data_IF_735557152286
#
_entry.id   IF_735557152286
#
_cell.length_a   1.000
_cell.length_b   1.000
_cell.length_c   1.000
_cell.angle_alpha   90.00
_cell.angle_beta   90.00
_cell.angle_gamma   90.00
#
_symmetry.space_group_name_H-M   'P 1'
#
loop_
_entity.id
_entity.type
_entity.pdbx_description
1 polymer ?
#
# COMPACT_ATOMS: atom_id res chain seq x y z
N UNK A 1 -26.64 8.12 48.79
CA UNK A 1 -26.90 8.81 47.68
C UNK A 1 -26.16 8.62 46.38
N UNK A 2 -26.42 7.88 45.27
CA UNK A 2 -25.44 7.74 44.32
C UNK A 2 -25.30 9.27 43.31
N UNK A 3 -24.21 9.81 43.14
CA UNK A 3 -23.88 11.02 42.59
C UNK A 3 -23.82 10.64 40.92
N UNK A 4 -25.02 11.13 40.54
CA UNK A 4 -25.38 10.78 39.40
C UNK A 4 -24.57 11.91 38.56
N UNK A 5 -23.97 11.76 37.03
CA UNK A 5 -23.24 12.43 35.96
C UNK A 5 -24.25 13.27 34.64
N UNK A 6 -24.39 13.81 33.98
CA UNK A 6 -24.96 14.23 32.66
C UNK A 6 -24.23 13.12 31.49
N UNK A 7 -25.08 13.32 31.07
CA UNK A 7 -24.75 12.86 29.43
C UNK A 7 -24.46 13.83 28.24
N UNK A 8 -23.39 14.02 27.60
CA UNK A 8 -22.97 15.35 27.04
C UNK A 8 -23.57 15.43 25.92
N UNK A 9 -24.03 14.46 25.25
CA UNK A 9 -24.98 14.13 24.47
C UNK A 9 -26.97 14.59 24.74
N UNK A 10 -26.67 13.34 25.28
CA UNK A 10 -28.80 13.92 25.88
C UNK A 10 -29.00 14.08 26.67
N UNK A 11 -28.07 14.66 27.60
CA UNK A 11 -28.36 15.30 28.91
C UNK A 11 -28.99 14.55 29.65
N UNK A 12 -28.77 13.68 30.15
CA UNK A 12 -29.99 12.67 30.90
C UNK A 12 -28.67 12.22 31.76
N UNK A 13 -29.51 11.87 33.15
CA UNK A 13 -28.68 11.66 34.26
C UNK A 13 -28.00 10.24 34.29
N UNK A 14 -26.79 9.22 34.44
CA UNK A 14 -26.58 8.25 34.88
C UNK A 14 -25.32 8.04 35.90
N UNK A 15 -25.33 7.27 36.63
CA UNK A 15 -24.30 6.94 37.38
C UNK A 15 -22.60 6.57 36.91
N UNK A 16 -21.82 7.10 37.24
CA UNK A 16 -20.55 7.00 36.64
C UNK A 16 -19.61 5.89 36.38
N UNK A 17 -20.40 4.85 36.95
CA UNK A 17 -20.46 3.35 36.23
C UNK A 17 -20.75 2.85 34.46
N UNK A 18 -21.62 4.07 34.65
CA UNK A 18 -22.48 3.75 33.39
C UNK A 18 -22.18 4.57 32.14
N UNK A 19 -20.99 5.33 32.79
CA UNK A 19 -20.79 6.59 31.93
C UNK A 19 -18.99 6.39 31.18
N UNK A 20 -19.20 6.88 29.61
CA UNK A 20 -17.58 6.30 28.95
C UNK A 20 -17.70 7.32 28.46
N UNK A 21 -16.19 7.52 28.22
CA UNK A 21 -15.37 8.91 28.20
C UNK A 21 -14.56 8.80 27.10
N UNK A 22 -15.35 9.60 25.82
CA UNK A 22 -14.64 9.41 24.61
C UNK A 22 -14.41 10.92 24.07
N UNK A 23 -12.76 11.04 24.31
CA UNK A 23 -12.47 12.54 24.14
C UNK A 23 -12.47 13.47 25.27
N UNK A 24 -13.09 14.52 25.00
CA UNK A 24 -13.21 15.44 25.91
C UNK A 24 -14.78 15.56 27.35
N UNK A 25 -15.89 14.35 26.74
CA UNK A 25 -16.89 14.04 26.75
C UNK A 25 -17.02 12.50 27.70
N UNK A 26 -18.37 12.59 28.54
CA UNK A 26 -18.82 12.30 29.20
C UNK A 26 -19.86 11.21 28.77
N UNK A 27 -20.42 10.19 27.49
CA UNK A 27 -21.77 10.03 27.14
C UNK A 27 -21.98 8.63 28.11
N UNK A 28 -23.74 8.81 27.82
CA UNK A 28 -24.57 7.49 28.66
C UNK A 28 -23.81 6.24 27.46
N UNK A 29 -24.34 4.94 27.98
CA UNK A 29 -23.93 3.74 26.88
C UNK A 29 -24.69 3.74 25.80
N UNK A 30 -26.15 4.33 25.77
CA UNK A 30 -27.00 4.54 24.39
C UNK A 30 -26.28 5.60 23.49
N UNK A 31 -25.88 6.57 23.94
CA UNK A 31 -25.01 7.76 23.28
C UNK A 31 -23.80 6.78 22.21
N UNK A 32 -23.04 6.53 23.07
CA UNK A 32 -21.62 5.75 23.02
C UNK A 32 -21.78 5.21 22.22
N UNK A 33 -22.50 4.21 22.37
CA UNK A 33 -22.95 2.88 21.16
C UNK A 33 -23.71 3.59 19.46
N UNK A 34 -24.25 4.63 20.16
CA UNK A 34 -25.08 5.32 18.77
C UNK A 34 -23.96 5.99 17.77
N UNK A 35 -23.04 6.79 18.46
CA UNK A 35 -22.15 7.81 18.08
C UNK A 35 -20.50 7.94 17.86
N UNK A 36 -20.24 6.67 18.21
CA UNK A 36 -19.21 5.90 18.39
C UNK A 36 -18.62 4.65 17.80
N UNK A 37 -17.28 5.04 17.41
CA UNK A 37 -16.82 3.45 17.16
C UNK A 37 -15.11 3.46 17.95
N UNK A 38 -14.85 1.97 17.75
CA UNK A 38 -13.47 1.57 18.45
C UNK A 38 -12.43 1.70 17.18
N UNK A 39 -11.20 2.65 17.61
CA UNK A 39 -10.31 2.15 17.15
C UNK A 39 -9.97 0.75 16.91
N UNK A 40 -9.79 0.04 15.56
CA UNK A 40 -9.41 -1.35 15.48
C UNK A 40 -7.87 -1.89 16.19
N UNK A 41 -6.60 -0.88 15.77
CA UNK A 41 -5.27 -0.42 16.43
C UNK A 41 -5.28 -0.05 17.62
N UNK A 42 -5.57 0.52 18.40
CA UNK A 42 -5.05 1.40 19.77
C UNK A 42 -6.40 0.84 20.91
N UNK A 43 -7.74 0.48 20.21
CA UNK A 43 -8.61 -0.18 21.01
C UNK A 43 -9.57 1.25 21.78
N UNK A 44 -9.07 2.54 21.30
CA UNK A 44 -9.19 3.90 21.37
C UNK A 44 -10.82 4.07 21.10
N UNK A 45 -12.26 4.61 21.75
CA UNK A 45 -13.76 5.16 21.55
C UNK A 45 -13.28 6.45 21.21
N UNK A 46 -13.84 6.61 19.62
CA UNK A 46 -13.85 7.44 19.02
C UNK A 46 -15.05 7.78 18.27
N UNK A 47 -15.44 9.24 17.84
CA UNK A 47 -17.29 9.76 17.03
C UNK A 47 -16.66 8.86 15.85
N UNK A 48 -17.67 8.48 15.82
CA UNK A 48 -17.66 8.09 13.91
C UNK A 48 -17.12 8.95 13.18
N UNK A 49 -18.00 10.29 13.17
CA UNK A 49 -17.24 11.39 12.41
C UNK A 49 -15.60 11.84 12.55
N UNK A 50 -15.18 11.20 13.45
CA UNK A 50 -13.55 11.06 13.85
C UNK A 50 -13.42 10.16 13.07
N UNK A 51 -13.58 9.19 12.42
CA UNK A 51 -13.17 8.30 11.48
C UNK A 51 -12.28 8.26 10.25
N UNK A 52 -11.15 8.29 10.78
CA UNK A 52 -9.92 8.17 9.53
C UNK A 52 -9.82 6.73 8.54
N UNK A 53 -10.39 5.79 9.17
CA UNK A 53 -10.21 4.33 8.30
C UNK A 53 -11.28 4.43 6.99
N UNK A 54 -11.03 3.54 6.68
CA UNK A 54 -12.00 3.22 5.01
C UNK A 54 -13.68 2.45 5.59
N UNK A 55 -13.89 2.00 4.49
CA UNK A 55 -15.17 1.27 4.73
C UNK A 55 -14.51 -0.12 5.60
N UNK A 56 -13.61 -0.82 5.84
CA UNK A 56 -13.08 -1.78 6.27
C UNK A 56 -12.85 -1.61 7.34
N UNK A 57 -12.09 -0.89 7.73
CA UNK A 57 -11.31 -0.69 9.24
C UNK A 57 -11.78 0.65 9.20
N UNK A 58 -11.77 0.76 11.18
CA UNK A 58 -12.44 1.43 11.66
C UNK A 58 -10.95 2.27 12.38
N UNK A 59 -11.02 3.31 12.10
CA UNK A 59 -9.46 3.92 12.70
C UNK A 59 -9.35 5.34 13.15
N UNK A 60 -9.00 5.55 14.60
CA UNK A 60 -8.66 6.84 14.46
C UNK A 60 -7.18 8.04 14.06
N UNK A 61 -7.45 8.75 14.09
CA UNK A 61 -6.35 9.70 13.03
C UNK A 61 -4.43 9.42 13.60
N UNK A 62 -4.94 9.47 14.41
CA UNK A 62 -3.27 8.86 15.29
C UNK A 62 -2.65 7.78 14.19
N UNK A 63 -3.67 6.33 14.37
CA UNK A 63 -3.35 5.03 14.61
C UNK A 63 -3.21 5.24 12.68
N UNK A 64 -4.14 6.05 11.77
CA UNK A 64 -4.08 6.00 10.58
C UNK A 64 -2.85 6.38 10.20
N UNK A 65 -2.54 8.18 10.69
CA UNK A 65 -1.00 8.37 10.34
C UNK A 65 -0.08 7.38 10.33
N UNK A 66 0.21 6.56 11.21
CA UNK A 66 0.71 6.16 11.69
C UNK A 66 1.52 4.81 11.04
N UNK A 67 0.44 3.64 10.75
CA UNK A 67 0.09 2.23 10.70
C UNK A 67 0.10 2.10 9.03
N UNK A 68 -0.84 3.17 8.86
CA UNK A 68 -1.75 3.09 6.87
C UNK A 68 -0.60 4.03 6.27
N UNK A 69 -1.06 3.96 5.01
CA UNK A 69 -0.71 4.86 4.34
C UNK A 69 -1.58 4.25 2.98
N UNK A 70 -1.75 4.71 1.50
CA UNK A 70 -2.38 4.45 0.56
C UNK A 70 -1.87 4.16 -0.52
N UNK A 71 -2.44 3.03 -1.47
CA UNK A 71 -1.52 2.65 -2.74
C UNK A 71 -1.79 3.69 -3.52
N UNK A 72 -0.85 4.14 -3.96
CA UNK A 72 -0.55 5.49 -5.70
C UNK A 72 -1.55 5.19 -6.32
N UNK A 73 -1.60 4.00 -6.87
CA UNK A 73 -2.18 3.69 -8.36
C UNK A 73 -3.79 3.51 -8.19
N UNK A 74 -4.23 2.57 -7.05
CA UNK A 74 -5.80 2.91 -7.26
C UNK A 74 -6.59 3.15 -5.76
N UNK A 75 -5.26 3.66 -4.87
CA UNK A 75 -5.95 4.36 -3.68
C UNK A 75 -6.85 3.91 -2.38
N UNK A 76 -6.33 2.12 -2.52
CA UNK A 76 -6.80 1.63 -1.20
C UNK A 76 -5.91 1.82 -0.27
N UNK A 77 -6.29 1.74 1.26
CA UNK A 77 -5.96 2.01 2.07
C UNK A 77 -4.82 0.20 2.42
N UNK A 78 -4.02 0.53 3.01
CA UNK A 78 -2.88 -0.08 3.43
C UNK A 78 -2.45 -0.12 4.64
N UNK A 79 -2.51 -1.13 5.28
CA UNK A 79 -1.18 -1.07 6.83
C UNK A 79 0.10 -1.20 6.12
N UNK A 80 1.09 -0.38 6.82
CA UNK A 80 2.28 -0.18 6.59
C UNK A 80 3.31 -1.56 6.07
N UNK A 81 3.21 -2.76 6.71
CA UNK A 81 3.74 -3.72 6.27
C UNK A 81 2.95 -4.76 5.58
N UNK A 82 2.11 -4.03 4.49
CA UNK A 82 1.36 -4.68 3.32
C UNK A 82 2.17 -3.77 2.19
N UNK A 83 2.75 -3.33 1.77
CA UNK A 83 2.89 -2.01 1.26
C UNK A 83 4.06 -2.49 0.24
N UNK A 84 3.86 -2.82 -1.09
CA UNK A 84 5.24 -3.13 -2.01
C UNK A 84 5.49 -2.04 -2.49
N UNK A 85 6.95 -1.55 -2.41
CA UNK A 85 7.59 -0.80 -2.31
C UNK A 85 8.05 -0.41 -4.77
N UNK A 86 7.74 0.63 -5.26
CA UNK A 86 8.30 0.30 -6.55
C UNK A 86 8.65 1.53 -6.61
N UNK A 87 9.99 1.83 -7.59
CA UNK A 87 10.22 3.05 -7.57
C UNK A 87 10.27 4.34 -6.43
N UNK A 88 9.40 5.12 -6.27
CA UNK A 88 8.66 6.20 -5.30
C UNK A 88 7.90 5.96 -4.99
N UNK A 89 6.91 4.50 -5.99
CA UNK A 89 5.28 4.44 -5.22
C UNK A 89 4.94 3.38 -3.96
N UNK A 90 4.46 3.67 -3.41
CA UNK A 90 3.85 3.26 -2.28
C UNK A 90 2.33 1.77 -3.00
N UNK A 91 2.51 0.83 -3.24
CA UNK A 91 1.99 -0.03 -3.72
C UNK A 91 0.83 -0.91 -2.97
N UNK A 92 -0.30 -1.81 -4.20
CA UNK A 92 -0.82 -3.04 -2.91
C UNK A 92 -0.44 -4.16 -3.82
N UNK A 93 -0.52 -5.12 -3.46
CA UNK A 93 0.10 -6.65 -3.99
C UNK A 93 -0.44 -6.86 -5.05
N UNK A 94 -1.59 -6.08 -5.48
CA UNK A 94 -2.78 -6.66 -7.11
C UNK A 94 -2.19 -5.15 -7.73
N UNK A 95 -1.54 -4.42 -7.14
CA UNK A 95 -0.97 -3.17 -8.13
C UNK A 95 0.75 -3.62 -8.50
N UNK A 96 1.21 -3.89 -7.56
CA UNK A 96 2.83 -4.30 -7.88
C UNK A 96 2.99 -5.51 -8.71
N UNK A 97 1.77 -6.40 -8.33
CA UNK A 97 1.69 -8.11 -9.31
C UNK A 97 1.58 -7.57 -10.75
N UNK A 98 0.90 -6.81 -11.49
CA UNK A 98 0.07 -6.17 -12.50
C UNK A 98 1.20 -5.19 -12.81
N UNK A 99 2.01 -4.38 -12.33
CA UNK A 99 3.23 -3.70 -12.54
C UNK A 99 4.60 -4.61 -13.06
N UNK A 100 4.72 -5.92 -12.47
CA UNK A 100 5.52 -6.82 -12.85
C UNK A 100 5.00 -8.02 -14.07
N UNK A 101 3.86 -7.92 -13.70
CA UNK A 101 3.74 -8.81 -14.89
C UNK A 101 3.36 -8.38 -16.15
N UNK A 102 3.53 -6.96 -16.25
CA UNK A 102 3.29 -5.99 -17.35
C UNK A 102 4.96 -5.50 -17.77
N UNK A 103 5.93 -6.23 -17.19
CA UNK A 103 7.45 -4.95 -17.05
C UNK A 103 7.75 -6.62 -17.95
N UNK A 104 8.30 -6.15 -18.90
CA UNK A 104 8.99 -6.97 -19.78
C UNK A 104 10.76 -7.14 -19.61
N UNK A 105 11.27 -6.59 -18.59
CA UNK A 105 12.31 -6.11 -18.06
C UNK A 105 12.24 -7.31 -16.72
N UNK A 106 13.27 -8.49 -16.77
CA UNK A 106 13.08 -8.83 -15.68
C UNK A 106 14.53 -9.07 -14.83
N UNK A 107 14.64 -9.82 -13.70
CA UNK A 107 15.66 -9.58 -12.29
C UNK A 107 16.74 -10.70 -13.86
N UNK A 108 17.74 -10.45 -13.43
CA UNK A 108 18.96 -11.41 -14.17
C UNK A 108 18.63 -12.71 -13.15
N UNK A 109 18.16 -13.77 -13.84
CA UNK A 109 18.28 -15.14 -13.43
C UNK A 109 19.57 -15.85 -13.90
N UNK A 110 20.63 -16.57 -12.76
CA UNK A 110 21.73 -16.97 -14.20
C UNK A 110 21.22 -18.43 -14.12
N UNK A 111 20.49 -18.58 -15.36
CA UNK A 111 20.61 -19.64 -16.33
C UNK A 111 21.55 -20.10 -17.55
N UNK A 112 21.91 -21.33 -16.59
CA UNK A 112 23.50 -21.94 -16.94
C UNK A 112 23.46 -22.14 -18.08
N UNK A 113 22.94 -22.95 -19.05
CA UNK A 113 22.55 -23.33 -19.92
C UNK A 113 21.14 -22.73 -21.10
N UNK A 114 21.18 -21.73 -22.09
CA UNK A 114 20.53 -21.32 -23.27
C UNK A 114 21.06 -23.10 -24.47
N UNK A 115 19.98 -23.72 -24.06
CA UNK A 115 19.74 -24.89 -25.04
C UNK A 115 19.39 -24.39 -26.19
N UNK A 116 19.20 -24.17 -27.12
CA UNK A 116 18.79 -23.59 -28.40
C UNK A 116 18.25 -24.62 -29.41
N UNK A 117 17.57 -25.33 -28.90
CA UNK A 117 17.02 -26.55 -30.01
C UNK A 117 15.73 -26.43 -30.95
N UNK A 118 16.34 -26.43 -32.63
CA UNK A 118 15.67 -26.38 -33.69
C UNK A 118 15.98 -25.27 -34.49
N UNK A 119 15.15 -26.07 -35.87
CA UNK A 119 15.54 -24.96 -37.18
C UNK A 119 14.86 -23.68 -37.23
N UNK A 120 14.60 -22.98 -35.93
CA UNK A 120 13.88 -21.64 -35.95
C UNK A 120 15.16 -20.50 -36.33
N UNK A 121 14.20 -19.37 -36.11
CA UNK A 121 15.13 -18.20 -35.89
C UNK A 121 16.16 -17.90 -34.90
N UNK A 122 17.19 -18.00 -35.47
CA UNK A 122 18.51 -18.02 -34.45
C UNK A 122 17.84 -16.25 -33.50
N UNK A 123 18.45 -16.78 -32.35
CA UNK A 123 18.37 -15.48 -31.19
C UNK A 123 19.84 -14.93 -30.35
N UNK A 124 19.71 -13.87 -30.49
CA UNK A 124 21.42 -13.50 -29.89
C UNK A 124 20.87 -12.83 -28.90
N UNK A 125 21.62 -12.95 -27.54
CA UNK A 125 21.92 -12.56 -26.39
C UNK A 125 22.88 -11.08 -27.13
N UNK A 126 22.43 -9.61 -26.49
CA UNK A 126 23.39 -8.67 -26.57
C UNK A 126 23.45 -7.93 -25.10
N UNK A 127 24.69 -8.40 -24.39
CA UNK A 127 24.83 -7.14 -23.35
C UNK A 127 25.69 -5.98 -23.62
N UNK A 128 24.48 -5.19 -22.79
CA UNK A 128 25.04 -3.68 -23.29
C UNK A 128 24.97 -2.73 -21.86
N UNK A 129 26.39 -2.63 -21.64
CA UNK A 129 27.32 -1.65 -20.84
C UNK A 129 26.64 0.10 -20.76
N UNK A 130 25.79 -0.03 -19.67
CA UNK A 130 25.78 1.72 -19.98
C UNK A 130 26.39 2.52 -18.66
N UNK A 131 27.51 3.12 -19.02
CA UNK A 131 28.28 3.65 -17.61
C UNK A 131 27.87 4.94 -17.20
N UNK A 132 27.02 5.58 -17.82
CA UNK A 132 26.54 7.12 -17.78
C UNK A 132 25.25 7.36 -18.08
N UNK A 133 24.46 7.83 -17.37
CA UNK A 133 23.02 8.38 -17.07
C UNK A 133 21.69 7.99 -16.39
N UNK A 134 22.27 7.52 -15.07
CA UNK A 134 21.19 7.21 -14.04
C UNK A 134 20.64 5.75 -13.53
N UNK A 135 19.38 5.65 -13.42
CA UNK A 135 18.99 4.31 -12.63
C UNK A 135 19.28 3.07 -14.10
N UNK A 136 19.64 1.77 -14.15
CA UNK A 136 19.69 1.34 -14.92
C UNK A 136 17.89 0.87 -15.55
N UNK A 137 16.96 0.67 -14.66
CA UNK A 137 15.92 0.57 -14.46
C UNK A 137 15.11 1.56 -15.40
N UNK A 138 15.78 3.18 -15.53
CA UNK A 138 15.56 4.30 -16.83
C UNK A 138 15.40 3.91 -18.18
N UNK A 139 16.90 3.67 -17.82
CA UNK A 139 17.85 3.34 -19.20
C UNK A 139 17.02 2.02 -19.91
N UNK A 140 16.98 0.95 -19.07
CA UNK A 140 16.19 -0.25 -19.90
C UNK A 140 14.72 0.32 -20.40
N UNK A 141 14.01 1.23 -19.46
CA UNK A 141 12.74 1.49 -19.94
C UNK A 141 13.07 2.47 -21.51
N UNK A 142 13.61 3.32 -21.56
CA UNK A 142 14.38 4.19 -22.59
C UNK A 142 14.42 3.48 -23.81
N UNK A 143 15.38 2.02 -23.75
CA UNK A 143 16.00 1.11 -24.65
C UNK A 143 14.72 0.54 -25.19
N UNK A 144 13.92 -0.08 -24.12
CA UNK A 144 12.57 -1.17 -24.69
C UNK A 144 12.12 -0.20 -25.44
N UNK A 145 11.16 1.13 -25.18
CA UNK A 145 10.32 2.39 -25.80
C UNK A 145 10.75 2.34 -27.08
N UNK A 146 12.12 2.48 -27.34
CA UNK A 146 12.65 2.66 -28.86
C UNK A 146 12.94 1.38 -29.77
N UNK A 147 13.09 -0.09 -28.90
CA UNK A 147 13.13 -1.12 -29.84
C UNK A 147 11.34 -1.53 -29.82
N UNK A 148 10.71 -1.52 -29.02
CA UNK A 148 9.02 -1.73 -29.77
C UNK A 148 8.61 -1.09 -30.87
N UNK A 149 9.08 -0.31 -31.52
CA UNK A 149 8.50 -0.01 -32.41
C UNK A 149 8.46 -0.42 -34.05
N UNK A 150 8.68 -1.58 -34.31
CA UNK A 150 8.49 -2.78 -35.06
C UNK A 150 8.92 -4.22 -35.20
N UNK A 151 7.56 -4.87 -34.13
CA UNK A 151 7.66 -6.20 -34.23
C UNK A 151 8.88 -7.37 -33.58
N UNK A 152 9.60 -6.95 -33.48
CA UNK A 152 10.94 -7.17 -32.65
C UNK A 152 10.49 -7.57 -30.90
N UNK A 153 10.60 -8.68 -31.10
CA UNK A 153 10.42 -9.35 -29.87
C UNK A 153 11.96 -9.74 -28.83
N UNK A 154 11.66 -8.21 -28.47
CA UNK A 154 13.40 -7.73 -27.19
C UNK A 154 12.65 -8.03 -26.22
N UNK A 155 13.58 -9.07 -25.13
CA UNK A 155 13.79 -9.56 -24.05
C UNK A 155 14.78 -8.96 -23.11
N UNK A 156 14.66 -7.96 -22.55
CA UNK A 156 15.48 -7.04 -22.05
C UNK A 156 15.83 -8.08 -19.97
N UNK A 157 16.92 -7.87 -19.76
CA UNK A 157 17.21 -8.31 -18.40
C UNK A 157 18.34 -7.47 -17.56
N UNK A 158 17.82 -6.98 -16.30
CA UNK A 158 19.03 -5.89 -15.68
C UNK A 158 19.73 -7.03 -14.94
N UNK A 159 20.84 -6.89 -14.92
CA UNK A 159 21.70 -7.60 -14.05
C UNK A 159 21.91 -7.38 -12.64
N UNK A 160 21.43 -6.30 -12.06
CA UNK A 160 21.79 -5.64 -10.91
C UNK A 160 23.28 -5.41 -10.32
N UNK A 161 24.32 -6.05 -11.87
CA UNK A 161 26.17 -6.30 -10.84
C UNK A 161 26.94 -4.87 -11.29
N UNK A 162 25.78 -3.65 -11.48
CA UNK A 162 26.78 -2.27 -11.41
C UNK A 162 26.60 -1.87 -9.99
N UNK A 163 27.74 -1.51 -9.08
CA UNK A 163 27.53 -0.98 -7.65
C UNK A 163 28.03 0.59 -8.56
#
# INVERSE_FOLDING_TARGET
MQKLYVCDHCGERHPLEEMIAVSDDYLCQSCADELTIICEECGRRIYTEDDAGDSNHALCQDCCDRYYTFCDHCGVMLHNEQVYHSDDDDLCEDCYNALVENNPIHEYDYVPELVFHGKGLRKFGVELEIDEGGKDWDNAKSLLAVANRDDVNLYIKSDGSLD
#
